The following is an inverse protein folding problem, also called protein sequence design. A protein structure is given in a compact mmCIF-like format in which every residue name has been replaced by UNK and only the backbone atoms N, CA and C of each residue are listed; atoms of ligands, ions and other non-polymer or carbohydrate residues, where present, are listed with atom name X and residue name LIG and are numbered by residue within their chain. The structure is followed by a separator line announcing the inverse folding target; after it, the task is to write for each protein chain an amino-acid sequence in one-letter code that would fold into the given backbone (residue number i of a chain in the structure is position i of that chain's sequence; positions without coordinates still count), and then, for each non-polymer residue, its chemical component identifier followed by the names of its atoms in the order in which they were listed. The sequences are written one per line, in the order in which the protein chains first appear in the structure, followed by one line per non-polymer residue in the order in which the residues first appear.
data_IF_534738409991
#
_entry.id   IF_534738409991
#
_cell.length_a   1.000
_cell.length_b   1.000
_cell.length_c   1.000
_cell.angle_alpha   90.00
_cell.angle_beta   90.00
_cell.angle_gamma   90.00
#
_symmetry.space_group_name_H-M   'P 1'
#
loop_
_entity.id
_entity.type
_entity.pdbx_description
1 polymer ?
#
# COMPACT_ATOMS: atom_id res chain seq x y z
N UNK A 1 -12.48 4.49 -15.16
CA UNK A 1 -11.88 3.38 -14.76
C UNK A 1 -12.45 2.50 -13.74
N UNK A 2 -12.38 1.44 -13.63
CA UNK A 2 -13.26 0.26 -12.20
C UNK A 2 -12.26 -0.27 -11.93
N UNK A 3 -12.00 0.52 -10.34
CA UNK A 3 -11.25 0.05 -9.54
C UNK A 3 -11.45 -1.45 -8.26
N UNK A 4 -10.72 -2.15 -8.15
CA UNK A 4 -11.34 -2.84 -6.93
C UNK A 4 -10.20 -3.00 -5.34
N UNK A 5 -10.43 -2.45 -4.55
CA UNK A 5 -9.28 -1.76 -3.35
C UNK A 5 -9.42 -3.71 -2.89
N UNK A 6 -8.24 -4.54 -2.62
CA UNK A 6 -8.34 -5.75 -1.80
C UNK A 6 -7.25 -5.64 -0.36
N UNK A 7 -6.86 -6.89 0.08
CA UNK A 7 -5.80 -6.88 0.75
C UNK A 7 -4.70 -7.71 -0.37
N UNK A 8 -3.57 -7.39 0.10
CA UNK A 8 -2.33 -8.14 -0.71
C UNK A 8 -2.51 -9.59 -0.67
N UNK A 9 -2.62 -10.35 -1.61
CA UNK A 9 -1.92 -11.69 -1.72
C UNK A 9 -0.90 -12.28 -2.22
N UNK A 10 -0.41 -13.38 -2.02
CA UNK A 10 1.71 -13.55 -2.04
C UNK A 10 1.18 -13.77 -3.74
N UNK A 11 0.56 -14.07 -4.55
CA UNK A 11 0.70 -13.17 -6.00
C UNK A 11 1.09 -12.66 -6.46
N UNK A 12 0.87 -11.31 -5.54
CA UNK A 12 1.17 -9.75 -5.77
C UNK A 12 2.05 -9.29 -6.10
N UNK A 13 2.93 -10.13 -5.11
CA UNK A 13 4.06 -9.34 -4.85
C UNK A 13 5.42 -8.63 -5.99
N UNK A 14 5.03 -9.15 -7.15
CA UNK A 14 6.30 -8.85 -8.22
C UNK A 14 5.39 -7.40 -8.34
N UNK A 15 3.92 -7.28 -8.46
CA UNK A 15 3.50 -6.02 -9.02
C UNK A 15 3.04 -4.96 -7.87
N UNK A 16 3.40 -5.60 -6.34
CA UNK A 16 3.29 -4.68 -5.54
C UNK A 16 5.39 -4.33 -5.61
N UNK A 17 5.80 -4.97 -5.68
CA UNK A 17 7.19 -4.29 -5.61
C UNK A 17 7.25 -3.31 -6.68
N UNK A 18 6.83 -3.57 -7.52
CA UNK A 18 7.22 -2.75 -8.66
C UNK A 18 6.37 -0.93 -8.61
N UNK A 19 5.46 -1.22 -7.69
CA UNK A 19 5.38 -0.04 -7.20
C UNK A 19 5.79 0.58 -6.33
N UNK A 20 6.31 -0.14 -5.73
CA UNK A 20 6.60 0.41 -4.34
C UNK A 20 8.15 1.21 -4.48
N UNK A 21 8.82 0.34 -5.51
CA UNK A 21 10.06 1.28 -6.44
C UNK A 21 9.70 2.11 -7.30
N UNK A 22 8.35 2.31 -7.33
CA UNK A 22 8.20 3.81 -7.91
C UNK A 22 8.02 4.85 -7.49
N UNK A 23 7.13 4.28 -6.01
CA UNK A 23 6.97 5.19 -4.68
C UNK A 23 8.65 5.73 -4.16
N UNK A 24 9.23 5.19 -4.00
CA UNK A 24 10.63 5.26 -3.72
C UNK A 24 11.77 6.28 -5.00
N UNK A 25 11.07 6.22 -6.32
CA UNK A 25 11.86 6.59 -7.39
C UNK A 25 11.20 8.14 -7.17
N UNK A 26 10.12 8.08 -7.11
CA UNK A 26 9.13 9.55 -7.06
C UNK A 26 9.82 10.41 -5.98
N UNK A 27 9.86 10.32 -4.80
CA UNK A 27 10.52 10.81 -3.78
C UNK A 27 11.46 10.51 -3.50
N UNK A 28 12.70 9.97 -4.26
CA UNK A 28 14.46 10.27 -4.54
C UNK A 28 14.52 9.41 -3.09
N UNK A 29 14.02 8.43 -2.72
CA UNK A 29 14.39 7.67 -1.15
C UNK A 29 14.94 6.34 -1.89
N UNK A 30 16.47 5.77 -1.33
CA UNK A 30 16.63 4.86 -1.87
C UNK A 30 16.02 3.67 -1.56
N UNK A 31 15.81 2.32 -2.34
CA UNK A 31 15.11 1.45 -2.29
C UNK A 31 16.31 0.07 -2.98
N UNK A 32 16.12 -1.29 -1.91
CA UNK A 32 16.62 -2.06 -2.12
C UNK A 32 15.78 -3.65 -2.21
N UNK A 33 16.24 -4.75 -2.76
CA UNK A 33 15.12 -6.20 -2.74
C UNK A 33 15.02 -6.28 -0.84
N UNK A 34 16.12 -5.94 -0.42
CA UNK A 34 16.40 -6.39 1.10
C UNK A 34 15.33 -5.75 1.86
N UNK A 35 15.01 -4.46 1.78
CA UNK A 35 13.94 -3.43 2.48
C UNK A 35 12.54 -4.17 2.01
N UNK A 36 12.55 -4.55 0.32
CA UNK A 36 11.03 -4.59 -0.24
C UNK A 36 10.58 -6.27 0.76
N UNK A 37 11.83 -7.49 0.37
CA UNK A 37 11.23 -8.22 1.58
C UNK A 37 11.06 -8.02 2.86
N UNK A 38 11.92 -7.59 3.18
CA UNK A 38 11.18 -7.32 5.15
C UNK A 38 9.96 -6.58 5.18
N UNK A 39 9.80 -5.51 4.28
CA UNK A 39 8.48 -4.88 4.29
C UNK A 39 7.46 -5.74 3.99
N UNK A 40 7.43 -7.17 2.88
CA UNK A 40 6.64 -8.03 2.51
C UNK A 40 6.19 -8.97 3.43
N UNK A 41 7.27 -9.20 4.24
CA UNK A 41 6.83 -10.09 5.26
C UNK A 41 6.19 -9.74 6.86
N UNK A 42 6.24 -8.28 6.94
CA UNK A 42 5.71 -7.47 8.04
C UNK A 42 3.77 -7.78 7.38
N UNK A 43 4.08 -7.31 6.38
CA UNK A 43 2.37 -7.32 5.60
C UNK A 43 1.37 -9.08 5.98
N UNK A 44 2.33 -10.02 6.28
CA UNK A 44 1.64 -11.35 6.30
C UNK A 44 2.02 -11.73 7.63
N UNK A 45 2.80 -10.82 7.93
CA UNK A 45 3.03 -11.54 9.53
C UNK A 45 1.55 -10.66 10.89
N UNK A 46 1.24 -11.63 11.21
CA UNK A 46 0.23 -11.51 12.48
C UNK A 46 0.66 -10.74 13.45
N UNK A 47 1.72 -10.99 14.08
CA UNK A 47 1.90 -10.53 15.25
C UNK A 47 2.57 -8.96 15.11
N UNK A 48 2.54 -8.21 13.82
CA UNK A 48 2.60 -7.22 13.06
C UNK A 48 1.26 -6.21 12.75
N UNK A 49 1.80 -4.95 13.54
CA UNK A 49 0.13 -3.92 13.23
C UNK A 49 0.23 -3.46 11.77
N UNK A 50 1.38 -3.86 11.09
CA UNK A 50 1.73 -3.07 9.92
C UNK A 50 0.52 -3.74 8.54
N UNK A 51 -0.51 -2.77 7.73
CA UNK A 51 -1.26 -3.44 6.56
C UNK A 51 -0.91 -2.96 5.52
N UNK A 52 -1.12 -3.40 4.26
CA UNK A 52 -1.36 -2.73 3.08
C UNK A 52 -2.44 -3.47 2.43
N UNK A 53 -3.06 -2.54 1.50
CA UNK A 53 -4.03 -2.29 0.31
C UNK A 53 -3.67 -1.91 -0.85
N UNK A 54 -4.14 -2.85 -1.68
CA UNK A 54 -3.87 -2.77 -2.91
C UNK A 54 -5.15 -2.46 -3.84
N UNK A 55 -5.08 -1.23 -4.89
CA UNK A 55 -6.45 -0.92 -5.72
C UNK A 55 -5.49 -1.26 -7.03
N UNK A 56 -6.51 -2.41 -7.54
CA UNK A 56 -6.25 -3.01 -8.97
C UNK A 56 -7.45 -3.02 -9.80
N UNK A 57 -6.62 -2.81 -11.10
CA UNK A 57 -8.24 -2.61 -12.83
C UNK A 57 -8.58 -3.05 -12.76
N UNK A 58 -9.39 -3.20 -13.87
CA UNK A 58 -10.35 -4.31 -14.22
C UNK A 58 -9.45 -5.43 -15.02
N UNK A 59 -8.33 -5.55 -15.12
CA UNK A 59 -7.33 -6.24 -15.90
C UNK A 59 -6.85 -7.06 -14.51
N UNK A 60 -6.74 -6.73 -13.19
CA UNK A 60 -6.37 -7.18 -12.52
C UNK A 60 -5.08 -6.80 -11.69
N UNK A 61 -4.75 -5.76 -12.35
CA UNK A 61 -3.00 -5.24 -12.71
C UNK A 61 -3.26 -4.31 -11.02
N UNK A 62 -1.85 -4.42 -10.48
CA UNK A 62 -1.88 -3.24 -9.37
C UNK A 62 -1.47 -2.01 -9.68
N UNK A 63 -2.56 -0.79 -9.71
CA UNK A 63 -2.37 0.43 -10.36
C UNK A 63 -1.74 1.65 -8.62
N UNK A 64 -2.30 1.07 -7.53
CA UNK A 64 -1.63 2.00 -6.46
C UNK A 64 -1.89 0.95 -5.24
N UNK A 65 -1.54 1.21 -4.15
CA UNK A 65 -0.78 0.97 -2.73
C UNK A 65 -0.82 1.77 -1.56
N UNK A 66 -1.48 1.11 -0.57
CA UNK A 66 -1.79 2.11 0.92
C UNK A 66 -1.05 1.14 1.55
N UNK A 67 0.41 1.81 2.21
CA UNK A 67 1.07 1.18 3.59
C UNK A 67 0.35 1.96 5.10
N UNK A 68 -0.23 1.28 5.74
CA UNK A 68 -0.55 2.11 7.12
C UNK A 68 -0.25 0.97 8.31
N UNK A 69 -0.04 1.96 9.57
CA UNK A 69 0.17 1.15 11.04
C UNK A 69 -1.48 1.29 11.82
N UNK A 70 -1.05 0.85 12.72
CA UNK A 70 -2.43 0.31 13.89
C UNK A 70 -1.28 0.99 14.88
N UNK A 71 -2.08 2.13 15.37
CA UNK A 71 -0.99 2.84 16.93
C UNK A 71 -1.97 3.35 17.35
N UNK A 72 -1.82 3.47 19.16
CA UNK A 72 -2.60 4.11 20.05
C UNK A 72 -2.54 5.66 20.07
N UNK A 73 -3.35 6.07 19.61
CA UNK A 73 -3.68 7.46 20.05
C UNK A 73 -4.07 7.90 20.99
N UNK A 74 -3.30 8.44 22.08
CA UNK A 74 -3.53 8.99 23.79
C UNK A 74 -4.49 10.03 23.67
N UNK A 75 -4.82 11.29 22.61
CA UNK A 75 -5.83 11.85 22.61
C UNK A 75 -7.33 11.25 22.61
N UNK A 76 -7.16 10.43 22.16
CA UNK A 76 -8.71 9.80 21.41
C UNK A 76 -9.16 8.76 22.02
N UNK A 77 -7.63 8.02 23.01
CA UNK A 77 -8.13 6.79 23.75
C UNK A 77 -8.40 5.71 22.66
N UNK A 78 -8.27 5.72 21.59
CA UNK A 78 -8.18 5.00 20.43
C UNK A 78 -6.88 4.48 20.04
N UNK A 79 -6.93 3.24 18.97
CA UNK A 79 -6.20 3.04 17.78
C UNK A 79 -6.62 2.83 16.72
N UNK A 80 -5.73 3.95 16.08
CA UNK A 80 -5.89 4.54 14.78
C UNK A 80 -4.80 4.05 14.09
N UNK A 81 -5.18 4.17 13.10
CA UNK A 81 -4.58 3.68 12.09
C UNK A 81 -3.65 4.95 11.21
N UNK A 82 -2.03 4.60 11.19
CA UNK A 82 -1.58 5.77 10.82
C UNK A 82 -0.37 5.41 9.43
N UNK A 83 -1.04 6.35 7.95
CA UNK A 83 -0.16 6.90 6.83
C UNK A 83 0.85 6.59 7.06
N UNK A 84 1.64 5.21 5.90
CA UNK A 84 3.31 5.34 5.96
C UNK A 84 3.76 6.12 4.57
N UNK A 85 2.49 4.92 3.89
CA UNK A 85 3.25 5.45 1.97
C UNK A 85 1.63 5.16 1.71
N UNK A 86 1.46 5.77 0.37
CA UNK A 86 0.55 6.26 -0.18
C UNK A 86 1.18 6.70 -1.69
N UNK A 87 0.76 5.26 -3.06
CA UNK A 87 1.15 5.99 -4.45
C UNK A 87 0.37 5.44 -5.75
N UNK A 88 0.09 5.68 -6.28
CA UNK A 88 -1.23 5.56 -7.82
C UNK A 88 -0.10 5.89 -8.54
N UNK A 89 0.22 4.81 -9.90
CA UNK A 89 0.62 4.90 -10.57
C UNK A 89 0.13 6.56 -11.85
N UNK A 90 1.38 6.43 -11.93
CA UNK A 90 0.91 8.51 -12.79
C UNK A 90 -0.11 8.23 -14.23
N UNK A 91 -0.08 7.52 -14.80
CA UNK A 91 -1.54 7.22 -15.19
C UNK A 91 -2.81 6.99 -15.06
N UNK A 92 -2.99 6.76 -14.06
CA UNK A 92 -4.05 6.19 -12.89
C UNK A 92 -4.06 7.62 -12.20
N UNK A 93 -3.78 8.57 -11.56
CA UNK A 93 -4.02 9.36 -11.23
C UNK A 93 -5.10 10.43 -11.16
N UNK A 94 -6.29 10.51 -10.40
CA UNK A 94 -7.17 11.56 -10.94
C UNK A 94 -8.44 11.25 -10.89
N UNK A 95 -8.28 9.62 -10.66
CA UNK A 95 -9.58 8.36 -11.09
C UNK A 95 -10.15 7.66 -9.71
N UNK A 96 -10.04 8.81 -8.46
CA UNK A 96 -10.74 8.44 -7.37
C UNK A 96 -10.06 6.96 -6.56
N UNK A 97 -9.26 6.59 -7.34
CA UNK A 97 -8.22 5.38 -6.01
C UNK A 97 -7.85 6.05 -4.44
N UNK A 98 -7.66 7.30 -4.73
CA UNK A 98 -6.94 7.49 -3.29
C UNK A 98 -8.02 7.30 -2.54
N UNK A 99 -9.27 8.02 -2.43
CA UNK A 99 -10.60 7.98 -2.13
C UNK A 99 -10.64 6.54 -1.81
N UNK A 100 -10.88 5.61 -3.08
CA UNK A 100 -10.88 4.00 -2.61
C UNK A 100 -10.68 3.60 -1.57
N UNK A 101 -9.29 3.79 -1.78
CA UNK A 101 -8.24 2.77 -0.90
C UNK A 101 -7.97 3.57 0.52
N UNK A 102 -8.30 4.67 0.73
CA UNK A 102 -9.46 5.33 2.34
C UNK A 102 -10.37 4.09 2.92
N UNK A 103 -11.54 4.24 1.84
CA UNK A 103 -12.61 3.69 2.37
C UNK A 103 -12.43 2.22 2.50
N UNK A 104 -11.21 1.46 1.50
CA UNK A 104 -10.87 -0.01 1.90
C UNK A 104 -9.96 0.11 3.04
#
# INVERSE_FOLDING_TARGET
MKTVVSDLSVQDKQQWQALYRGYAQFYKVPMNQEVLDTVWSWIFDENNAFYALVAKDAAGQCVGLMHYRAMPSPLRGQIVGFLDDLFIKSECRGQGIVEALYQG
#
